data_IF_758639719438
#
_entry.id   IF_758639719438
#
_cell.length_a   1.000
_cell.length_b   1.000
_cell.length_c   1.000
_cell.angle_alpha   90.00
_cell.angle_beta   90.00
_cell.angle_gamma   90.00
#
_symmetry.space_group_name_H-M   'P 1'
#
loop_
_entity.id
_entity.type
_entity.pdbx_description
1 polymer ?
#
# COMPACT_ATOMS: atom_id res chain seq x y z
N UNK A 1 -15.07 15.52 68.84
CA UNK A 1 -14.73 16.44 67.31
C UNK A 1 -13.34 16.63 66.72
N UNK A 2 -12.31 16.38 67.66
CA UNK A 2 -11.21 16.34 67.46
C UNK A 2 -10.47 14.97 66.71
N UNK A 3 -11.16 13.86 67.02
CA UNK A 3 -11.22 12.12 66.89
C UNK A 3 -11.65 11.44 66.11
N UNK A 4 -12.86 12.63 65.06
CA UNK A 4 -13.07 12.24 63.84
C UNK A 4 -12.65 12.93 62.53
N UNK A 5 -11.64 13.92 62.74
CA UNK A 5 -10.56 14.80 61.96
C UNK A 5 -9.33 13.71 61.37
N UNK A 6 -9.02 13.31 62.58
CA UNK A 6 -7.93 12.76 62.48
C UNK A 6 -8.03 11.39 61.95
N UNK A 7 -9.39 10.89 61.92
CA UNK A 7 -9.76 9.33 60.96
C UNK A 7 -9.75 9.87 59.56
N UNK A 8 -10.23 11.05 59.21
CA UNK A 8 -10.46 11.30 58.20
C UNK A 8 -9.33 11.21 57.34
N UNK A 9 -8.30 12.26 58.19
CA UNK A 9 -7.42 12.89 57.68
C UNK A 9 -6.16 11.61 57.62
N UNK A 10 -6.24 10.88 58.48
CA UNK A 10 -5.42 9.38 57.74
C UNK A 10 -6.11 8.61 56.72
N UNK A 11 -7.72 8.65 56.36
CA UNK A 11 -7.94 8.03 55.03
C UNK A 11 -7.91 8.74 54.22
N UNK A 12 -7.85 10.36 53.92
CA UNK A 12 -7.50 10.85 52.85
C UNK A 12 -5.62 10.71 52.42
N UNK A 13 -4.85 10.38 54.04
CA UNK A 13 -3.40 10.09 53.33
C UNK A 13 -3.17 8.96 52.91
N UNK A 14 -3.87 7.60 53.43
CA UNK A 14 -3.91 6.49 52.61
C UNK A 14 -4.83 6.46 51.50
N UNK A 15 -5.64 7.15 50.94
CA UNK A 15 -6.08 7.18 49.78
C UNK A 15 -4.93 7.78 49.08
N UNK A 16 -4.33 8.82 49.00
CA UNK A 16 -3.03 9.31 48.30
C UNK A 16 -2.44 8.63 48.24
N UNK A 17 -1.43 8.00 49.04
CA UNK A 17 -0.21 6.88 49.33
C UNK A 17 -0.53 5.51 48.33
N UNK A 18 -1.81 5.07 47.92
CA UNK A 18 -2.37 4.39 47.14
C UNK A 18 -2.35 4.64 45.94
N UNK A 19 -3.01 5.69 45.67
CA UNK A 19 -3.38 6.26 44.34
C UNK A 19 -1.86 7.00 43.90
N UNK A 20 -0.90 7.46 44.67
CA UNK A 20 0.24 7.21 43.76
C UNK A 20 1.67 6.11 43.96
N UNK A 21 1.48 5.08 44.78
CA UNK A 21 1.64 3.63 43.98
C UNK A 21 1.71 2.93 43.37
N UNK A 22 -0.04 3.08 42.93
CA UNK A 22 -0.69 2.11 41.51
C UNK A 22 -0.05 3.62 40.37
N UNK A 23 -0.14 4.65 40.30
CA UNK A 23 0.60 5.54 39.62
C UNK A 23 1.83 5.68 38.89
N UNK A 24 3.07 5.18 40.09
CA UNK A 24 4.14 4.71 39.52
C UNK A 24 4.19 3.26 38.68
N UNK A 25 3.71 2.18 39.72
CA UNK A 25 3.84 1.39 38.57
C UNK A 25 3.22 1.15 37.01
N UNK A 26 2.31 2.48 37.17
CA UNK A 26 1.39 2.40 35.88
C UNK A 26 2.55 2.82 34.74
N UNK A 27 2.76 3.79 35.12
CA UNK A 27 4.23 4.63 34.47
C UNK A 27 5.18 4.25 33.75
N UNK A 28 5.54 3.17 34.66
CA UNK A 28 7.21 2.36 34.36
C UNK A 28 7.02 1.14 33.19
N UNK A 29 5.06 0.83 34.08
CA UNK A 29 5.00 -0.60 32.88
C UNK A 29 4.32 0.05 31.37
N UNK A 30 4.26 1.04 31.23
CA UNK A 30 3.35 2.28 30.27
C UNK A 30 4.47 2.38 29.04
N UNK A 31 5.93 3.00 30.01
CA UNK A 31 7.01 2.99 29.58
C UNK A 31 7.62 1.87 28.72
N UNK A 32 7.16 0.78 29.48
CA UNK A 32 7.75 -0.79 28.46
C UNK A 32 7.26 -0.95 27.39
N UNK A 33 5.71 -0.25 26.92
CA UNK A 33 4.77 -0.73 26.57
C UNK A 33 5.55 0.26 25.09
N UNK A 34 5.48 0.98 25.89
CA UNK A 34 6.03 2.18 24.38
C UNK A 34 7.76 2.10 23.60
N UNK A 35 8.18 1.60 24.67
CA UNK A 35 9.27 1.08 24.10
C UNK A 35 9.83 -0.02 23.09
N UNK A 36 8.74 -1.02 23.48
CA UNK A 36 8.65 -2.32 22.87
C UNK A 36 7.99 -1.92 21.44
N UNK A 37 6.83 -0.76 21.23
CA UNK A 37 5.85 -0.73 20.20
C UNK A 37 7.53 0.41 19.28
N UNK A 38 8.20 0.97 19.86
CA UNK A 38 9.33 1.76 19.36
C UNK A 38 10.07 0.99 18.35
N UNK A 39 10.68 -0.17 19.26
CA UNK A 39 11.66 -0.90 18.69
C UNK A 39 10.87 -2.15 17.86
N UNK A 40 9.41 -2.38 17.75
CA UNK A 40 9.04 -3.01 17.04
C UNK A 40 8.97 -1.86 15.77
N UNK A 41 8.59 -1.19 15.91
CA UNK A 41 8.30 -0.35 14.26
C UNK A 41 10.05 0.26 13.94
N UNK A 42 10.97 0.54 14.78
CA UNK A 42 12.58 0.70 14.13
C UNK A 42 12.98 -0.90 13.34
N UNK A 43 12.64 -2.08 13.69
CA UNK A 43 13.09 -2.99 12.90
C UNK A 43 12.35 -3.40 12.11
N UNK A 44 11.10 -2.58 11.16
CA UNK A 44 9.79 -2.90 10.33
C UNK A 44 10.86 -2.53 8.86
N UNK A 45 11.77 -2.37 8.72
CA UNK A 45 12.26 -2.72 6.74
C UNK A 45 13.16 -3.68 7.45
N UNK A 46 13.93 -4.25 8.27
CA UNK A 46 14.98 -5.18 8.54
C UNK A 46 14.75 -6.69 9.27
N UNK A 47 13.65 -6.77 9.42
CA UNK A 47 13.08 -7.87 10.17
C UNK A 47 11.53 -7.39 10.75
N UNK A 48 10.56 -7.90 9.93
CA UNK A 48 9.24 -7.52 9.87
C UNK A 48 8.44 -8.76 10.69
N UNK A 49 9.15 -9.71 10.64
CA UNK A 49 8.89 -10.72 11.42
C UNK A 49 8.87 -10.12 12.95
N UNK A 50 9.97 -9.66 13.23
CA UNK A 50 10.20 -9.22 14.91
C UNK A 50 9.35 -8.13 14.97
N UNK A 51 9.01 -7.73 13.90
CA UNK A 51 8.33 -5.94 14.02
C UNK A 51 7.01 -6.94 14.53
N UNK A 52 6.30 -7.67 13.84
CA UNK A 52 4.85 -8.50 14.62
C UNK A 52 5.11 -9.45 15.81
N UNK A 53 6.66 -9.82 16.08
CA UNK A 53 6.45 -10.17 17.55
C UNK A 53 6.68 -9.13 18.21
N UNK A 54 7.27 -8.32 18.35
CA UNK A 54 7.60 -7.45 19.45
C UNK A 54 6.23 -6.50 19.87
N UNK A 55 5.61 -6.41 18.86
CA UNK A 55 4.37 -5.55 18.60
C UNK A 55 3.56 -6.62 19.14
N UNK A 56 3.15 -7.90 19.27
CA UNK A 56 2.58 -8.62 20.14
C UNK A 56 2.61 -8.91 21.41
N UNK A 57 4.04 -8.52 21.61
CA UNK A 57 4.49 -8.57 23.06
C UNK A 57 3.72 -6.93 23.78
N UNK A 58 3.99 -5.83 22.49
CA UNK A 58 3.58 -5.15 23.31
C UNK A 58 2.14 -4.92 23.56
N UNK A 59 1.53 -5.89 22.74
CA UNK A 59 -0.07 -5.68 22.89
C UNK A 59 -0.40 -6.13 23.94
N UNK A 60 0.20 -7.33 24.32
CA UNK A 60 -0.55 -8.26 25.70
C UNK A 60 0.17 -7.57 26.77
N UNK A 61 1.32 -6.53 26.83
CA UNK A 61 1.37 -5.72 27.72
C UNK A 61 0.69 -4.76 28.48
N UNK A 62 0.11 -4.24 27.13
CA UNK A 62 -0.81 -3.06 26.68
C UNK A 62 -2.10 -3.34 27.26
N UNK A 63 -2.69 -4.54 27.22
CA UNK A 63 -3.89 -5.55 27.39
C UNK A 63 -4.05 -5.90 29.04
N UNK A 64 -2.79 -5.93 29.20
CA UNK A 64 -3.00 -6.36 30.99
C UNK A 64 -2.89 -4.85 31.65
N UNK A 65 -2.20 -3.70 31.46
CA UNK A 65 -2.28 -2.60 31.90
C UNK A 65 -3.65 -1.83 31.65
N UNK A 66 -4.42 -2.16 30.82
CA UNK A 66 -5.58 -1.34 30.48
C UNK A 66 -4.79 0.37 29.78
N UNK A 67 -3.88 -0.22 28.96
CA UNK A 67 -3.51 1.17 28.13
C UNK A 67 -3.68 1.12 27.20
N UNK A 68 -4.54 1.45 26.90
CA UNK A 68 -5.76 1.99 25.15
C UNK A 68 -5.00 2.32 23.91
N UNK A 69 -3.97 3.51 24.12
CA UNK A 69 -3.17 3.98 23.53
C UNK A 69 -1.98 3.25 22.94
N UNK A 70 -1.71 2.41 24.09
CA UNK A 70 -0.29 1.28 23.84
C UNK A 70 -0.88 0.27 22.55
N UNK A 71 -2.32 -0.07 23.34
CA UNK A 71 -3.05 -1.37 22.35
C UNK A 71 -2.68 -0.92 20.89
N UNK A 72 -3.69 0.52 20.62
CA UNK A 72 -3.88 1.28 18.90
C UNK A 72 -2.53 1.11 18.97
N UNK A 73 -1.52 1.57 19.37
CA UNK A 73 0.13 1.61 18.33
C UNK A 73 0.44 -0.12 18.26
N UNK A 74 0.37 -0.55 19.28
CA UNK A 74 0.85 -1.77 18.92
C UNK A 74 0.39 -2.84 17.94
N UNK A 75 -1.33 -2.42 17.45
CA UNK A 75 -2.07 -2.85 16.41
C UNK A 75 -1.37 -2.10 15.41
N UNK A 76 -1.31 -1.45 15.14
CA UNK A 76 -0.41 0.13 13.82
C UNK A 76 1.06 -0.68 13.44
N UNK A 77 1.77 -0.97 15.02
CA UNK A 77 3.15 -1.28 14.30
C UNK A 77 3.43 -2.99 13.80
N UNK A 78 2.25 -4.16 14.33
CA UNK A 78 2.03 -4.92 14.07
C UNK A 78 1.29 -4.77 12.60
N UNK A 79 0.81 -4.09 12.01
CA UNK A 79 -0.07 -3.71 10.76
C UNK A 79 1.22 -3.23 9.83
N UNK A 80 2.34 -2.50 9.91
CA UNK A 80 3.18 -2.17 9.66
C UNK A 80 4.49 -3.37 9.17
N UNK A 81 4.61 -4.44 10.07
CA UNK A 81 5.12 -5.68 10.11
C UNK A 81 4.53 -6.16 8.42
N UNK A 82 2.96 -6.62 9.03
CA UNK A 82 2.32 -7.48 7.93
C UNK A 82 2.62 -6.73 6.88
N UNK A 83 2.40 -5.38 6.14
CA UNK A 83 2.45 -5.24 5.51
C UNK A 83 3.92 -5.22 4.75
N UNK A 84 4.95 -4.98 5.47
CA UNK A 84 6.35 -5.36 4.77
C UNK A 84 6.33 -6.76 4.57
N UNK A 85 5.37 -8.26 5.37
CA UNK A 85 5.80 -9.43 4.81
C UNK A 85 4.78 -9.91 3.78
N UNK A 86 4.09 -8.66 3.12
CA UNK A 86 3.36 -9.18 1.73
C UNK A 86 1.62 -9.27 2.22
N UNK A 87 1.37 -9.61 3.52
CA UNK A 87 0.04 -9.74 3.90
C UNK A 87 -0.21 -8.68 3.95
N UNK A 88 -1.29 -8.22 2.98
CA UNK A 88 -2.16 -7.00 3.00
C UNK A 88 -3.36 -7.32 3.92
N UNK A 89 -3.94 -8.69 4.05
CA UNK A 89 -5.27 -8.51 4.42
C UNK A 89 -4.85 -8.35 6.11
N UNK A 90 -3.69 -9.05 6.78
CA UNK A 90 -3.25 -8.77 8.02
C UNK A 90 -3.42 -7.29 8.09
N UNK A 91 -2.54 -6.92 7.78
CA UNK A 91 -2.18 -5.58 8.29
C UNK A 91 -3.64 -4.59 7.54
N UNK A 92 -4.26 -4.73 6.98
CA UNK A 92 -5.65 -3.65 7.22
C UNK A 92 -6.09 -4.10 8.45
N UNK A 93 -6.88 -5.38 8.69
CA UNK A 93 -7.38 -5.60 9.41
C UNK A 93 -7.04 -4.88 11.22
N UNK A 94 -5.70 -5.31 11.11
CA UNK A 94 -4.62 -4.57 12.45
C UNK A 94 -4.68 -3.05 12.23
N UNK A 95 -4.47 -2.42 11.44
CA UNK A 95 -5.09 -1.04 10.73
C UNK A 95 -6.28 -0.67 11.47
N UNK A 96 -7.31 -1.40 11.16
CA UNK A 96 -8.42 -1.01 11.41
C UNK A 96 -8.87 -0.92 13.08
N UNK A 97 -8.17 -1.99 13.51
CA UNK A 97 -8.59 -2.29 15.17
C UNK A 97 -7.24 -1.27 15.25
N UNK A 98 -6.20 -0.50 15.05
CA UNK A 98 -5.55 0.74 16.06
C UNK A 98 -6.40 1.71 15.09
N UNK A 99 -7.17 2.09 14.13
CA UNK A 99 -7.57 3.28 14.28
C UNK A 99 -9.16 2.93 15.16
N UNK A 100 -9.75 2.27 15.47
CA UNK A 100 -10.67 2.09 16.68
C UNK A 100 -10.09 2.49 18.02
N UNK A 101 -9.05 1.71 18.27
CA UNK A 101 -8.75 2.29 19.78
C UNK A 101 -8.28 3.77 19.92
N UNK A 102 -7.81 4.40 18.68
CA UNK A 102 -7.25 5.92 18.34
C UNK A 102 -8.19 6.64 18.81
N UNK A 103 -9.51 6.59 18.03
CA UNK A 103 -11.02 7.32 17.58
C UNK A 103 -11.46 6.92 18.77
N UNK A 104 -11.78 6.08 19.80
CA UNK A 104 -11.96 5.68 21.38
C UNK A 104 -11.29 6.79 22.17
N UNK A 105 -10.15 6.87 22.06
CA UNK A 105 -9.49 8.02 22.60
C UNK A 105 -9.36 9.65 22.37
N UNK A 106 -9.96 9.41 21.07
CA UNK A 106 -9.41 11.07 19.73
C UNK A 106 -8.14 11.36 20.06
N UNK A 107 -7.27 10.50 19.69
CA UNK A 107 -6.58 10.62 19.61
C UNK A 107 -5.92 10.88 17.75
N UNK A 108 -5.96 12.08 17.74
CA UNK A 108 -6.01 12.37 16.58
C UNK A 108 -4.62 12.27 15.61
N UNK A 109 -3.63 12.26 16.33
CA UNK A 109 -2.48 12.56 15.97
C UNK A 109 -1.75 10.92 15.45
N UNK A 110 -2.57 10.23 16.29
CA UNK A 110 -2.35 8.56 15.90
C UNK A 110 -3.32 7.97 14.60
N UNK A 111 -4.60 8.65 14.81
CA UNK A 111 -5.20 8.36 13.69
C UNK A 111 -4.93 8.72 12.02
N UNK A 112 -3.96 10.32 12.16
CA UNK A 112 -3.69 10.07 11.05
C UNK A 112 -2.27 9.37 10.67
N UNK A 113 -1.09 8.83 11.52
CA UNK A 113 -0.10 7.92 11.13
C UNK A 113 -1.32 6.39 10.59
N UNK A 114 -2.32 6.28 10.98
CA UNK A 114 -2.62 5.14 10.76
C UNK A 114 -3.08 5.29 9.48
N UNK A 115 -4.20 6.21 9.12
CA UNK A 115 -4.50 6.61 7.64
C UNK A 115 -3.74 6.60 6.68
N UNK A 116 -2.56 7.40 7.10
CA UNK A 116 -0.93 6.98 6.00
C UNK A 116 -0.92 6.05 5.93
N UNK A 117 -1.01 4.74 6.97
CA UNK A 117 -0.24 3.54 6.65
C UNK A 117 -1.19 2.86 5.71
N UNK A 118 -2.53 3.20 5.93
CA UNK A 118 -3.25 2.67 5.31
C UNK A 118 -3.41 3.10 3.30
N UNK A 119 -3.64 4.31 2.99
CA UNK A 119 -2.65 4.83 1.76
C UNK A 119 -1.80 4.39 1.32
N UNK A 120 -0.82 3.88 1.42
CA UNK A 120 0.66 3.55 1.75
C UNK A 120 0.05 1.88 1.00
N UNK A 121 -0.95 1.09 1.73
CA UNK A 121 -1.39 -0.33 1.62
C UNK A 121 -2.25 -0.36 0.13
N UNK A 122 -2.89 1.13 -0.14
CA UNK A 122 -3.16 1.36 -1.48
C UNK A 122 -2.72 1.66 -3.25
N UNK A 123 -1.74 2.13 -2.20
CA UNK A 123 -0.74 3.31 -3.29
C UNK A 123 -0.39 2.49 -4.31
N UNK A 124 -0.33 0.67 -4.56
CA UNK A 124 -0.39 0.03 -5.77
C UNK A 124 -0.97 -0.74 -6.39
N UNK A 125 -2.13 -0.39 -5.07
CA UNK A 125 -3.65 -1.24 -6.11
C UNK A 125 -4.57 -0.23 -6.22
N UNK A 126 -4.94 0.78 -5.67
CA UNK A 126 -6.11 1.90 -5.78
C UNK A 126 -6.01 2.99 -5.19
N UNK A 127 -5.45 4.08 -6.15
CA UNK A 127 -5.03 5.59 -5.96
C UNK A 127 -5.91 6.25 -5.47
N UNK A 128 -7.64 6.02 -5.99
CA UNK A 128 -8.35 6.57 -5.16
C UNK A 128 -8.18 6.46 -3.61
N UNK A 129 -8.68 5.37 -3.02
CA UNK A 129 -8.30 5.19 -1.88
C UNK A 129 -7.20 5.33 -1.14
N UNK A 130 -5.98 5.29 -1.75
CA UNK A 130 -5.09 5.67 -1.60
C UNK A 130 -4.74 7.56 -0.51
N UNK A 131 -5.17 8.30 -2.33
CA UNK A 131 -5.73 9.84 -2.35
C UNK A 131 -6.06 9.57 -0.69
N UNK A 132 -7.43 9.14 -0.91
CA UNK A 132 -8.62 9.26 0.19
C UNK A 132 -7.95 9.35 1.69
N UNK A 133 -7.35 8.27 2.06
CA UNK A 133 -6.86 8.26 3.08
C UNK A 133 -5.54 8.54 3.55
N UNK A 134 -4.47 9.32 2.73
CA UNK A 134 -3.76 10.34 2.47
C UNK A 134 -3.81 11.99 2.64
N UNK A 135 -5.31 12.06 2.28
CA UNK A 135 -6.12 13.51 2.48
C UNK A 135 -6.30 13.64 3.85
N UNK A 136 -7.39 12.03 4.16
CA UNK A 136 -7.67 12.29 5.78
C UNK A 136 -6.32 12.88 7.05
N UNK A 137 -5.22 11.95 6.12
CA UNK A 137 -4.29 11.88 7.36
C UNK A 137 -3.85 13.28 7.13
N UNK A 138 -3.29 14.17 6.20
CA UNK A 138 -2.56 15.10 5.88
C UNK A 138 -4.12 16.38 6.70
N UNK A 139 -5.22 16.27 6.39
CA UNK A 139 -6.12 17.25 7.17
C UNK A 139 -6.02 17.18 8.45
N UNK A 140 -5.79 15.97 9.10
CA UNK A 140 -5.53 16.20 10.63
C UNK A 140 -4.53 16.54 10.93
N UNK A 141 -2.82 16.23 10.16
CA UNK A 141 -1.47 16.66 10.15
C UNK A 141 -1.09 18.31 10.48
N UNK A 142 -2.53 18.80 9.02
CA UNK A 142 -2.07 20.26 8.94
C UNK A 142 -2.64 21.04 10.20
N UNK A 143 -3.81 20.10 10.45
CA UNK A 143 -4.58 20.75 11.89
C UNK A 143 -4.06 20.85 13.19
N UNK A 144 -2.68 19.76 13.30
CA UNK A 144 -2.17 19.64 14.69
C UNK A 144 -0.75 20.57 14.16
N UNK A 145 -0.70 21.07 13.15
CA UNK A 145 0.89 21.10 12.84
C UNK A 145 1.71 20.41 12.49
N UNK A 146 1.42 19.08 12.44
CA UNK A 146 2.83 18.02 12.63
C UNK A 146 3.19 17.77 11.01
N UNK A 147 4.32 19.10 11.03
CA UNK A 147 5.15 19.23 10.23
C UNK A 147 6.11 17.24 9.26
N UNK A 148 6.57 17.04 10.24
CA UNK A 148 7.49 15.82 9.55
C UNK A 148 6.00 14.89 9.00
N UNK A 149 4.64 14.67 9.39
CA UNK A 149 4.00 13.76 8.95
C UNK A 149 3.47 14.57 7.44
N UNK A 150 3.22 16.10 7.65
CA UNK A 150 2.56 16.72 6.35
C UNK A 150 3.48 16.59 5.52
N UNK A 151 5.12 16.49 5.42
CA UNK A 151 6.00 16.65 4.43
C UNK A 151 5.93 14.90 4.06
N UNK A 152 5.95 13.94 4.84
CA UNK A 152 6.06 12.53 4.38
C UNK A 152 4.81 12.17 3.35
N UNK A 153 3.56 13.02 3.81
CA UNK A 153 1.96 12.98 3.21
C UNK A 153 2.20 13.40 1.93
N UNK A 154 2.77 14.97 1.81
CA UNK A 154 3.14 15.17 0.38
C UNK A 154 4.21 14.36 -0.80
N UNK A 155 4.68 13.55 -0.03
CA UNK A 155 5.70 12.73 -0.62
C UNK A 155 5.39 11.52 -1.45
N UNK A 156 3.71 11.20 -0.25
CA UNK A 156 3.19 9.99 -0.17
C UNK A 156 1.69 10.39 -1.69
N UNK A 157 1.38 11.26 -1.63
CA UNK A 157 0.40 11.77 -2.92
C UNK A 157 1.24 12.32 -3.92
N UNK A 158 2.78 12.85 -3.91
CA UNK A 158 3.51 12.63 -4.91
C UNK A 158 3.78 11.09 -5.85
N UNK A 159 3.88 10.10 -5.02
CA UNK A 159 3.79 9.17 -5.37
C UNK A 159 2.83 8.90 -6.11
N UNK A 160 1.58 8.76 -5.38
CA UNK A 160 0.24 8.37 -5.90
C UNK A 160 0.44 9.08 -7.29
N UNK A 161 0.19 10.30 -7.80
CA UNK A 161 0.57 10.82 -8.76
C UNK A 161 1.55 10.71 -10.43
N UNK A 162 2.46 10.36 -9.53
CA UNK A 162 4.28 9.66 -10.59
C UNK A 162 3.25 8.23 -10.91
N UNK A 163 2.13 7.55 -10.38
CA UNK A 163 1.88 6.10 -10.48
C UNK A 163 0.88 6.28 -11.45
N UNK A 164 -0.03 7.53 -11.38
CA UNK A 164 -0.91 8.00 -12.43
C UNK A 164 -0.62 8.76 -13.73
N UNK A 165 0.67 8.74 -13.82
CA UNK A 165 1.57 9.38 -15.27
C UNK A 165 1.15 11.33 -14.76
N UNK A 166 0.70 11.65 -13.48
CA UNK A 166 0.68 12.98 -13.84
C UNK A 166 2.02 13.61 -13.05
N UNK A 167 3.25 13.48 -13.83
CA UNK A 167 4.16 14.46 -13.75
C UNK A 167 4.53 15.28 -13.06
N UNK A 168 3.47 16.54 -13.58
CA UNK A 168 3.59 17.56 -12.74
C UNK A 168 3.26 17.91 -11.47
N UNK A 169 2.19 17.16 -11.60
CA UNK A 169 1.41 17.22 -9.93
C UNK A 169 2.59 16.95 -9.09
N UNK A 170 2.71 15.43 -9.48
CA UNK A 170 3.74 14.37 -8.47
C UNK A 170 5.12 15.52 -8.13
N UNK A 171 5.72 16.24 -9.41
CA UNK A 171 6.55 17.04 -8.65
C UNK A 171 6.09 18.68 -7.96
N UNK A 172 5.13 18.80 -8.17
CA UNK A 172 4.61 20.08 -7.17
C UNK A 172 4.25 19.63 -5.92
N UNK A 173 4.00 17.96 -5.76
CA UNK A 173 3.80 17.68 -4.01
C UNK A 173 5.51 17.33 -3.42
N UNK A 174 6.45 16.87 -4.31
CA UNK A 174 7.62 16.68 -3.79
C UNK A 174 8.37 17.78 -3.70
N UNK A 175 8.08 19.04 -4.12
CA UNK A 175 8.80 20.35 -4.38
C UNK A 175 8.21 20.86 -2.61
N UNK A 176 6.48 20.55 -2.37
CA UNK A 176 5.98 20.75 -1.02
C UNK A 176 7.00 20.05 -0.02
N UNK A 177 6.55 18.50 -0.10
CA UNK A 177 7.52 17.43 0.92
C UNK A 177 9.13 18.39 1.02
N UNK A 178 9.97 18.59 0.06
CA UNK A 178 11.26 19.29 -0.02
C UNK A 178 11.37 20.52 0.96
N UNK A 179 10.81 21.22 0.46
CA UNK A 179 10.17 22.76 1.53
C UNK A 179 9.93 22.01 3.09
N UNK A 180 9.42 21.21 3.41
CA UNK A 180 9.48 20.91 4.71
C UNK A 180 10.64 20.28 5.02
N UNK A 181 10.64 19.34 5.02
CA UNK A 181 11.76 18.43 5.03
C UNK A 181 13.23 19.57 5.15
N UNK A 182 13.42 20.50 3.99
CA UNK A 182 14.32 21.25 4.21
C UNK A 182 14.53 22.16 5.73
N UNK A 183 13.19 22.61 5.82
CA UNK A 183 12.94 23.21 7.11
C UNK A 183 13.39 22.78 8.23
N UNK A 184 12.86 21.21 8.64
CA UNK A 184 13.12 20.37 9.40
C UNK A 184 14.81 20.04 9.26
N UNK A 185 15.75 20.03 8.57
CA UNK A 185 16.90 19.91 8.38
C UNK A 185 16.60 17.87 8.19
N UNK A 186 15.55 17.64 7.71
CA UNK A 186 15.85 15.96 7.56
C UNK A 186 16.70 15.62 6.25
N UNK A 187 17.38 15.17 6.63
CA UNK A 187 18.15 14.71 5.41
C UNK A 187 17.77 13.20 4.57
N UNK A 188 17.16 12.52 5.26
CA UNK A 188 17.39 11.12 5.26
C UNK A 188 15.89 11.55 4.18
N UNK A 189 14.56 12.29 4.17
CA UNK A 189 13.41 12.28 3.53
C UNK A 189 13.60 13.55 2.72
N UNK A 190 14.81 14.28 2.56
CA UNK A 190 15.20 15.51 1.35
C UNK A 190 16.17 14.48 0.22
N UNK A 191 16.72 13.41 0.74
CA UNK A 191 17.45 11.86 -0.18
C UNK A 191 16.38 11.93 -0.63
N UNK A 192 15.21 11.35 -0.29
CA UNK A 192 14.40 10.75 -1.15
C UNK A 192 12.78 11.89 -1.68
N UNK A 193 13.32 12.52 -1.10
CA UNK A 193 12.45 14.04 -2.45
C UNK A 193 13.32 14.02 -3.54
N UNK A 194 14.56 14.24 -3.51
CA UNK A 194 15.77 14.59 -4.55
C UNK A 194 15.44 13.25 -5.40
N UNK A 195 15.47 11.39 -4.80
CA UNK A 195 15.35 10.93 -5.77
C UNK A 195 14.13 10.34 -6.62
N UNK A 196 12.87 11.03 -5.87
CA UNK A 196 11.71 10.65 -6.70
C UNK A 196 11.42 11.85 -7.14
N UNK A 197 12.13 12.66 -7.56
CA UNK A 197 12.40 13.74 -8.57
C UNK A 197 12.96 12.93 -9.49
N UNK A 198 14.09 12.81 -9.61
CA UNK A 198 14.85 12.49 -10.41
C UNK A 198 14.62 11.36 -11.21
N UNK A 199 13.60 10.41 -10.48
CA UNK A 199 12.68 9.29 -11.25
C UNK A 199 11.80 10.12 -12.09
N UNK A 200 11.02 11.22 -11.82
CA UNK A 200 10.00 11.74 -12.60
C UNK A 200 10.71 12.42 -13.71
N UNK A 201 12.25 13.20 -13.58
CA UNK A 201 12.67 13.55 -14.60
C UNK A 201 12.99 12.86 -16.05
N UNK A 202 13.60 11.48 -15.27
CA UNK A 202 13.76 10.18 -16.01
C UNK A 202 12.67 9.62 -16.87
N UNK A 203 11.59 9.79 -15.98
CA UNK A 203 10.26 9.67 -16.87
C UNK A 203 9.57 10.71 -17.87
N UNK A 204 10.17 11.60 -17.82
CA UNK A 204 10.23 13.01 -18.82
C UNK A 204 10.84 13.06 -19.65
N UNK A 205 12.65 11.74 -19.83
CA UNK A 205 13.15 11.89 -21.21
C UNK A 205 14.16 13.39 -20.72
N UNK A 206 13.70 14.18 -19.60
CA UNK A 206 14.74 15.02 -18.73
C UNK A 206 15.62 14.52 -18.22
N UNK A 207 16.99 13.82 -19.27
CA UNK A 207 17.73 13.21 -18.96
C UNK A 207 18.92 13.87 -17.69
N UNK A 208 19.28 14.77 -18.10
CA UNK A 208 20.58 15.83 -17.51
C UNK A 208 20.09 16.09 -16.30
N UNK A 209 18.91 16.60 -16.12
CA UNK A 209 17.90 16.78 -15.00
C UNK A 209 17.93 15.78 -14.05
N UNK A 210 17.72 14.63 -14.18
CA UNK A 210 17.30 13.53 -13.93
C UNK A 210 18.69 13.19 -12.96
N UNK A 211 19.57 12.62 -13.81
CA UNK A 211 20.85 12.46 -13.41
C UNK A 211 21.66 13.27 -12.00
N UNK A 212 21.36 14.62 -12.81
CA UNK A 212 22.16 15.75 -11.53
C UNK A 212 21.23 15.49 -10.03
N UNK A 213 20.03 15.42 -9.96
CA UNK A 213 19.37 14.41 -9.05
C UNK A 213 19.33 13.28 -8.14
N UNK A 214 19.49 12.53 -9.04
CA UNK A 214 19.85 11.06 -8.59
C UNK A 214 21.01 11.13 -8.45
N UNK A 215 22.48 11.11 -8.42
CA UNK A 215 24.08 11.66 -8.10
C UNK A 215 24.24 12.72 -7.14
N UNK A 216 23.04 13.10 -6.49
CA UNK A 216 23.10 14.02 -5.47
C UNK A 216 22.67 13.46 -4.44
N UNK A 217 21.45 12.84 -4.48
CA UNK A 217 20.61 11.49 -3.65
C UNK A 217 21.48 10.82 -3.70
N UNK A 218 22.55 10.28 -4.60
CA UNK A 218 23.25 8.58 -4.21
C UNK A 218 24.50 9.49 -3.26
N UNK A 219 24.78 10.30 -3.43
CA UNK A 219 26.06 10.96 -2.82
C UNK A 219 25.56 11.11 -1.27
N UNK A 220 24.47 11.69 -1.10
CA UNK A 220 24.05 12.32 0.30
C UNK A 220 23.73 10.79 0.94
N UNK A 221 23.19 10.22 0.55
CA UNK A 221 22.80 8.35 1.05
C UNK A 221 24.33 8.17 1.76
N UNK A 222 25.56 7.70 0.20
CA UNK A 222 26.48 7.28 0.82
C UNK A 222 27.35 7.78 2.01
N UNK A 223 27.15 8.97 1.97
CA UNK A 223 27.45 9.89 3.26
C UNK A 223 26.90 9.16 4.52
N UNK A 224 25.90 8.69 4.10
CA UNK A 224 24.88 8.46 5.82
C UNK A 224 24.59 6.76 5.84
N UNK A 225 25.46 6.06 5.07
CA UNK A 225 25.55 4.79 4.71
C UNK A 225 24.25 4.11 5.02
N UNK A 226 23.51 4.87 3.96
CA UNK A 226 21.98 4.46 3.55
C UNK A 226 22.07 3.69 2.80
N UNK A 227 22.02 1.96 3.02
CA UNK A 227 22.11 1.15 1.93
C UNK A 227 20.72 1.24 1.13
N UNK A 228 19.54 1.15 1.09
CA UNK A 228 18.54 1.09 0.57
C UNK A 228 18.27 2.45 -0.23
N UNK A 229 18.54 3.66 0.01
CA UNK A 229 18.56 4.88 -0.83
C UNK A 229 19.60 4.48 -1.72
N UNK A 230 20.65 4.07 -1.49
CA UNK A 230 22.04 4.22 -2.36
C UNK A 230 21.24 2.84 -3.62
N UNK A 231 21.24 1.89 -2.88
CA UNK A 231 20.89 0.83 -3.87
C UNK A 231 19.52 1.21 -4.96
N UNK A 232 18.38 2.13 -4.40
CA UNK A 232 17.19 1.95 -5.02
C UNK A 232 17.76 3.24 -6.75
N UNK A 233 18.53 4.20 -5.82
CA UNK A 233 19.35 5.47 -6.86
C UNK A 233 19.67 4.63 -7.93
N UNK A 234 20.60 3.99 -7.53
CA UNK A 234 21.46 3.31 -8.67
C UNK A 234 20.78 2.87 -9.53
N UNK A 235 19.66 1.64 -9.23
CA UNK A 235 19.09 1.39 -10.12
C UNK A 235 18.41 2.39 -11.16
N UNK A 236 17.92 3.35 -10.58
CA UNK A 236 17.29 4.70 -11.68
C UNK A 236 18.29 5.36 -12.54
N UNK A 237 19.60 5.20 -12.22
CA UNK A 237 20.97 5.61 -12.86
C UNK A 237 21.09 5.00 -14.19
N UNK A 238 20.95 3.29 -13.53
CA UNK A 238 21.23 3.02 -14.35
C UNK A 238 20.85 2.69 -15.47
N UNK A 239 19.32 2.58 -15.11
CA UNK A 239 18.24 2.81 -16.20
C UNK A 239 18.18 3.92 -17.19
N UNK A 240 18.50 5.05 -16.80
CA UNK A 240 19.02 6.31 -17.19
C UNK A 240 20.08 6.30 -18.31
N UNK A 241 21.36 5.17 -18.11
CA UNK A 241 22.78 5.14 -18.27
C UNK A 241 22.40 3.95 -20.20
N UNK A 242 21.75 3.09 -18.91
CA UNK A 242 20.82 2.27 -20.42
C UNK A 242 20.70 2.91 -21.39
N UNK A 243 19.09 3.82 -21.26
CA UNK A 243 18.37 4.70 -21.93
C UNK A 243 19.04 5.40 -22.89
N UNK A 244 20.64 5.94 -22.28
CA UNK A 244 21.24 6.85 -22.96
C UNK A 244 22.46 6.08 -23.61
N UNK A 245 22.32 4.49 -23.81
CA UNK A 245 23.31 3.92 -24.02
C UNK A 245 24.93 3.93 -23.90
N UNK A 246 25.15 4.34 -22.54
CA UNK A 246 25.89 4.47 -21.82
C UNK A 246 26.66 3.40 -21.13
N UNK A 247 26.53 2.27 -21.77
CA UNK A 247 26.46 0.94 -20.89
C UNK A 247 27.01 0.54 -19.77
N UNK A 248 28.62 1.33 -20.07
CA UNK A 248 29.90 1.33 -19.26
C UNK A 248 29.21 2.04 -17.83
N UNK A 249 29.27 2.94 -18.02
CA UNK A 249 28.68 3.77 -16.83
C UNK A 249 27.39 2.84 -15.74
N UNK A 250 26.57 2.73 -16.78
CA UNK A 250 25.29 1.56 -16.80
C UNK A 250 26.07 -0.21 -15.79
N UNK A 251 27.20 -0.69 -15.64
CA UNK A 251 27.27 -1.50 -15.65
C UNK A 251 28.40 -0.96 -14.13
N UNK A 252 28.70 -0.37 -14.14
CA UNK A 252 29.56 0.38 -12.85
C UNK A 252 28.82 0.26 -11.83
N UNK A 253 27.96 0.95 -12.42
CA UNK A 253 26.30 1.58 -11.00
C UNK A 253 25.76 0.28 -10.91
N UNK A 254 25.25 -0.91 -11.76
CA UNK A 254 24.93 -1.54 -11.31
C UNK A 254 25.80 -2.35 -10.34
N UNK A 255 27.01 -2.50 -10.50
CA UNK A 255 27.67 -3.75 -9.79
C UNK A 255 28.21 -3.06 -7.81
N UNK A 256 28.20 -1.64 -8.29
CA UNK A 256 27.93 -0.93 -7.27
C UNK A 256 26.71 -0.64 -6.29
N UNK A 257 25.29 -0.85 -7.06
CA UNK A 257 24.13 -1.21 -6.26
C UNK A 257 23.87 -2.40 -6.13
N UNK A 258 24.49 -3.57 -6.68
CA UNK A 258 24.46 -4.83 -6.33
C UNK A 258 24.80 -4.88 -4.59
N UNK A 259 26.39 -4.97 -4.37
CA UNK A 259 26.82 -4.64 -3.28
C UNK A 259 26.20 -3.80 -2.25
N UNK A 260 25.37 -3.03 -2.47
CA UNK A 260 24.63 -2.76 -1.53
C UNK A 260 23.27 -3.16 -0.94
N UNK A 261 22.30 -4.10 -2.27
CA UNK A 261 21.45 -4.78 -2.23
C UNK A 261 21.44 -5.89 -1.33
N UNK A 262 23.00 -6.23 -1.91
CA UNK A 262 23.04 -7.69 -1.36
C UNK A 262 22.78 -7.60 0.19
N UNK A 263 23.86 -6.50 1.01
CA UNK A 263 23.41 -6.23 2.36
C UNK A 263 21.91 -6.13 2.95
N UNK A 264 20.85 -6.03 2.46
CA UNK A 264 19.57 -5.54 2.77
C UNK A 264 18.95 -6.64 2.66
N UNK A 265 19.42 -7.59 2.28
CA UNK A 265 18.54 -9.21 2.22
C UNK A 265 17.04 -8.94 1.51
N UNK A 266 16.71 -7.84 0.66
CA UNK A 266 15.48 -7.81 0.04
C UNK A 266 15.57 -8.58 -1.72
N UNK A 267 14.51 -9.56 -1.40
CA UNK A 267 14.45 -10.51 -2.93
C UNK A 267 13.80 -9.19 -3.97
N UNK A 268 13.01 -8.11 -3.52
CA UNK A 268 12.12 -7.64 -4.23
C UNK A 268 13.79 -6.69 -5.45
N UNK A 269 14.36 -6.14 -4.41
CA UNK A 269 15.74 -5.21 -5.01
C UNK A 269 16.76 -6.03 -5.64
N UNK A 270 16.67 -7.10 -5.77
CA UNK A 270 17.77 -8.15 -6.34
C UNK A 270 16.68 -8.68 -7.49
N UNK A 271 16.06 -9.20 -7.41
CA UNK A 271 14.67 -8.96 -8.65
C UNK A 271 14.70 -7.73 -9.75
N UNK A 272 15.02 -6.55 -9.03
CA UNK A 272 14.74 -5.51 -10.04
C UNK A 272 16.43 -5.43 -10.56
N UNK A 273 17.34 -5.71 -10.01
CA UNK A 273 18.67 -5.63 -10.39
C UNK A 273 18.63 -6.42 -11.50
N UNK A 274 18.43 -7.61 -11.39
CA UNK A 274 18.61 -8.71 -12.55
C UNK A 274 17.90 -8.02 -13.64
N UNK A 275 16.78 -7.43 -13.44
CA UNK A 275 15.88 -6.97 -14.58
C UNK A 275 16.47 -6.16 -15.22
N UNK A 276 17.45 -5.14 -14.77
CA UNK A 276 17.83 -4.10 -15.28
C UNK A 276 19.22 -4.72 -16.00
N UNK A 277 19.99 -5.62 -15.18
CA UNK A 277 21.28 -6.40 -15.90
C UNK A 277 20.37 -6.96 -17.62
N UNK A 278 19.51 -7.45 -17.00
CA UNK A 278 18.77 -8.18 -18.43
C UNK A 278 18.42 -6.67 -19.57
N UNK A 279 18.07 -5.71 -19.28
CA UNK A 279 18.12 -4.27 -20.33
C UNK A 279 18.98 -4.31 -20.55
N UNK A 280 19.98 -4.10 -19.78
CA UNK A 280 21.67 -3.46 -20.13
C UNK A 280 22.11 -4.87 -21.09
N UNK A 281 22.31 -5.98 -21.24
CA UNK A 281 22.58 -6.59 -21.44
C UNK A 281 21.97 -7.35 -22.95
N UNK A 282 20.50 -7.10 -23.03
CA UNK A 282 19.56 -6.76 -24.18
C UNK A 282 20.29 -5.94 -25.23
N UNK A 283 20.30 -4.82 -24.83
CA UNK A 283 20.37 -3.47 -25.44
C UNK A 283 22.18 -3.48 -26.03
N UNK A 284 23.55 -4.73 -25.24
CA UNK A 284 24.45 -4.71 -25.51
C UNK A 284 24.46 -5.80 -26.77
N UNK A 285 23.34 -5.86 -26.70
CA UNK A 285 23.47 -7.66 -27.68
C UNK A 285 23.75 -8.77 -27.44
N UNK A 286 24.08 -8.57 -25.92
CA UNK A 286 24.31 -10.26 -25.15
C UNK A 286 23.55 -11.17 -24.79
N UNK A 287 23.07 -11.74 -25.56
CA UNK A 287 21.90 -12.16 -25.57
C UNK A 287 22.25 -13.43 -24.54
N UNK A 288 23.27 -14.29 -24.82
CA UNK A 288 23.42 -15.09 -23.87
C UNK A 288 22.83 -14.90 -22.12
N UNK A 289 23.96 -13.98 -22.09
CA UNK A 289 23.62 -13.24 -20.53
C UNK A 289 22.28 -12.33 -20.21
N UNK A 290 21.90 -12.40 -21.34
CA UNK A 290 20.39 -11.18 -20.53
C UNK A 290 19.54 -12.65 -20.82
N UNK A 291 19.56 -13.68 -21.62
CA UNK A 291 18.97 -14.86 -21.67
C UNK A 291 19.02 -15.52 -19.67
N UNK A 292 20.01 -15.31 -19.23
CA UNK A 292 20.26 -15.87 -18.42
C UNK A 292 19.58 -15.18 -16.90
N UNK A 293 20.03 -13.95 -17.09
CA UNK A 293 18.82 -13.32 -15.98
C UNK A 293 17.57 -12.94 -16.41
N UNK A 294 17.04 -13.46 -17.13
CA UNK A 294 15.77 -13.56 -17.45
C UNK A 294 14.94 -14.52 -16.94
N UNK A 295 15.94 -15.83 -17.38
CA UNK A 295 15.87 -17.09 -16.59
C UNK A 295 15.42 -17.01 -14.95
N UNK A 296 16.29 -16.01 -14.46
CA UNK A 296 16.50 -16.21 -12.65
C UNK A 296 15.01 -15.02 -12.58
N UNK A 297 14.83 -13.69 -13.92
CA UNK A 297 13.31 -13.45 -13.04
C UNK A 297 12.11 -14.50 -12.99
N UNK A 298 12.29 -15.05 -14.21
CA UNK A 298 10.99 -15.81 -14.30
C UNK A 298 10.60 -17.17 -13.22
N UNK A 299 12.23 -17.16 -12.80
CA UNK A 299 12.01 -18.83 -11.31
C UNK A 299 11.81 -17.51 -10.09
N UNK A 300 11.96 -16.29 -9.72
CA UNK A 300 11.27 -15.57 -8.94
C UNK A 300 10.34 -15.33 -9.58
N UNK A 301 9.81 -14.86 -10.56
CA UNK A 301 8.34 -14.19 -10.78
C UNK A 301 7.24 -14.94 -10.48
N UNK A 302 7.01 -16.11 -10.91
CA UNK A 302 6.47 -17.19 -11.01
C UNK A 302 5.75 -17.48 -9.15
N UNK A 303 6.73 -17.22 -7.87
CA UNK A 303 6.16 -17.39 -6.62
C UNK A 303 5.76 -16.09 -6.56
N UNK A 304 6.82 -14.86 -7.23
CA UNK A 304 5.75 -13.29 -6.26
C UNK A 304 4.64 -12.99 -7.15
N UNK A 305 4.30 -13.20 -8.36
CA UNK A 305 3.05 -13.01 -9.37
C UNK A 305 1.68 -13.45 -8.67
N UNK A 306 2.17 -15.50 -8.29
CA UNK A 306 1.09 -16.03 -7.01
C UNK A 306 0.86 -15.20 -5.75
N UNK A 307 1.77 -14.36 -5.32
CA UNK A 307 2.01 -13.61 -4.20
C UNK A 307 0.89 -12.29 -4.32
N UNK A 308 1.46 -11.45 -5.66
CA UNK A 308 0.80 -10.69 -5.86
C UNK A 308 -0.67 -10.50 -6.38
N UNK A 309 -1.12 -11.67 -6.84
CA UNK A 309 -2.35 -11.60 -7.48
C UNK A 309 -3.34 -12.01 -6.21
N UNK A 310 -2.89 -12.48 -5.07
CA UNK A 310 -3.46 -13.13 -3.97
C UNK A 310 -3.91 -11.92 -3.29
N UNK A 311 -2.61 -11.27 -2.93
CA UNK A 311 -2.51 -9.63 -2.58
C UNK A 311 -3.82 -8.78 -2.62
N UNK A 312 -3.79 -8.48 -4.30
CA UNK A 312 -4.69 -7.87 -4.90
C UNK A 312 -6.33 -8.34 -4.74
N UNK A 313 -6.66 -9.64 -4.86
CA UNK A 313 -7.76 -10.47 -4.46
C UNK A 313 -8.25 -10.27 -3.38
N UNK A 314 -7.20 -9.85 -1.80
CA UNK A 314 -7.07 -9.91 -0.98
C UNK A 314 -7.52 -8.01 -0.32
N UNK A 315 -6.62 -7.37 -1.23
CA UNK A 315 -7.23 -6.25 -0.55
C UNK A 315 -8.82 -5.65 -1.23
N UNK A 316 -9.42 -6.18 -2.21
CA UNK A 316 -10.39 -6.29 -2.93
C UNK A 316 -11.34 -6.72 -2.13
N UNK A 317 -11.20 -7.73 -1.56
CA UNK A 317 -12.38 -8.55 -0.66
C UNK A 317 -12.39 -7.36 0.45
N UNK A 318 -11.51 -7.18 1.30
CA UNK A 318 -11.07 -6.04 2.68
C UNK A 318 -11.92 -5.14 1.98
N UNK A 319 -11.54 -3.95 0.87
CA UNK A 319 -12.31 -3.35 0.35
C UNK A 319 -14.04 -3.08 0.38
N UNK A 320 -14.36 -4.52 -0.09
CA UNK A 320 -15.62 -5.26 0.10
C UNK A 320 -16.64 -5.10 1.44
N UNK A 321 -15.65 -5.73 2.28
CA UNK A 321 -15.71 -5.75 3.75
C UNK A 321 -16.08 -4.51 4.71
N UNK A 322 -14.77 -3.47 4.12
CA UNK A 322 -15.02 -1.97 5.40
C UNK A 322 -16.10 -1.46 4.92
N UNK A 323 -16.45 -1.45 3.41
CA UNK A 323 -17.25 -1.14 2.61
C UNK A 323 -18.94 -1.36 3.41
N UNK A 324 -18.87 -2.53 3.55
CA UNK A 324 -19.71 -3.42 4.26
C UNK A 324 -20.05 -3.14 5.72
N UNK A 325 -19.28 -2.87 6.34
CA UNK A 325 -18.66 -2.07 7.57
C UNK A 325 -18.88 -0.90 7.74
N UNK A 326 -18.90 -0.09 6.97
CA UNK A 326 -19.11 1.46 6.86
C UNK A 326 -20.84 1.15 6.87
N UNK A 327 -21.32 0.82 5.93
CA UNK A 327 -22.65 0.96 5.56
C UNK A 327 -23.34 0.29 6.99
N UNK A 328 -22.77 -0.77 7.75
CA UNK A 328 -23.85 -1.42 8.52
C UNK A 328 -23.26 -0.20 9.80
N UNK A 329 -21.94 0.53 10.13
CA UNK A 329 -21.84 1.66 11.04
C UNK A 329 -23.08 3.21 10.69
N UNK A 330 -23.08 2.79 9.35
CA UNK A 330 -23.96 4.10 8.80
C UNK A 330 -25.50 3.84 9.07
N UNK A 331 -26.21 2.69 8.81
CA UNK A 331 -27.44 1.83 9.41
C UNK A 331 -27.43 2.20 10.94
N UNK A 332 -26.55 1.74 11.40
CA UNK A 332 -26.60 1.67 12.85
C UNK A 332 -26.54 2.80 13.90
N UNK A 333 -25.92 3.90 13.02
CA UNK A 333 -26.15 5.52 12.88
C UNK A 333 -27.39 6.10 12.72
N UNK A 334 -28.09 5.14 11.92
CA UNK A 334 -29.30 6.15 11.08
C UNK A 334 -30.32 5.65 11.95
N UNK A 335 -29.71 4.07 12.86
CA UNK A 335 -30.95 3.65 13.61
C UNK A 335 -30.80 4.26 14.99
N UNK A 336 -29.70 4.52 15.59
CA UNK A 336 -29.36 5.30 16.72
C UNK A 336 -30.20 6.92 16.91
N UNK A 337 -30.06 7.07 15.25
CA UNK A 337 -31.27 8.86 14.61
C UNK A 337 -31.96 8.65 15.17
N UNK A 338 -32.41 7.69 14.47
CA UNK A 338 -33.87 6.78 14.10
C UNK A 338 -34.86 6.84 15.54
N UNK A 339 -34.23 6.07 16.54
CA UNK A 339 -34.36 5.88 18.17
C UNK A 339 -34.62 7.29 18.56
N UNK A 340 -33.73 8.32 18.24
CA UNK A 340 -33.44 9.17 19.67
C UNK A 340 -34.45 10.51 18.52
N UNK A 341 -34.73 10.35 17.36
CA UNK A 341 -35.59 10.84 16.52
C UNK A 341 -37.63 10.67 17.24
N UNK A 342 -37.28 8.81 17.23
CA UNK A 342 -38.44 8.43 18.06
C UNK A 342 -38.90 8.64 19.29
N UNK A 343 -37.47 8.58 20.26
CA UNK A 343 -37.62 8.63 21.66
C UNK A 343 -38.07 10.52 21.86
N UNK A 344 -37.10 11.47 21.02
CA UNK A 344 -38.05 12.47 21.18
C UNK A 344 -39.30 13.30 20.58
N UNK A 345 -39.69 11.95 19.05
CA UNK A 345 -41.13 12.13 18.79
C UNK A 345 -42.29 11.22 20.02
N UNK A 346 -41.73 10.54 20.76
CA UNK A 346 -42.37 9.88 21.53
C UNK A 346 -42.62 11.02 22.80
N UNK A 347 -41.04 11.80 23.41
CA UNK A 347 -41.53 12.40 24.42
C UNK A 347 -42.44 13.87 24.18
N UNK A 348 -42.29 14.17 22.73
CA UNK A 348 -43.23 15.37 22.21
C UNK A 348 -44.70 14.77 22.27
N UNK A 349 -44.58 13.52 22.06
CA UNK A 349 -45.90 12.64 21.49
C UNK A 349 -46.83 12.73 22.97
N UNK A 350 -45.50 12.31 24.16
CA UNK A 350 -46.09 12.67 25.73
C UNK A 350 -46.32 13.78 26.34
N UNK A 351 -45.21 14.89 25.82
CA UNK A 351 -46.03 16.27 26.15
C UNK A 351 -46.91 16.71 25.69
N UNK A 352 -47.07 16.27 24.67
CA UNK A 352 -48.50 16.66 23.82
C UNK A 352 -49.66 15.78 24.04
N UNK A 353 -49.73 14.88 24.35
CA UNK A 353 -50.62 13.71 25.08
C UNK A 353 -50.80 14.12 26.73
N UNK A 354 -50.09 14.78 27.23
CA UNK A 354 -50.54 15.56 28.82
C UNK A 354 -50.88 16.84 27.70
N UNK A 355 -50.74 17.30 27.00
CA UNK A 355 -51.53 18.73 26.44
C UNK A 355 -53.19 18.58 25.81
N UNK A 356 -52.48 17.31 25.17
CA UNK A 356 -53.88 16.49 24.50
C UNK A 356 -54.92 16.10 25.52
N UNK A 357 -54.34 15.11 26.66
CA UNK A 357 -55.34 14.60 27.93
C UNK A 357 -56.13 15.94 28.67
N UNK A 358 -55.49 17.61 27.96
CA UNK A 358 -56.28 18.32 28.87
C UNK A 358 -56.92 18.41 27.22
N UNK A 359 -56.98 18.57 26.31
CA UNK A 359 -57.15 18.82 24.92
C UNK A 359 -58.13 17.34 24.49
N UNK A 360 -58.05 16.69 24.53
CA UNK A 360 -58.29 15.28 24.57
C UNK A 360 -59.99 14.94 24.46
N UNK A 361 -60.70 16.14 25.06
CA UNK A 361 -62.38 16.48 24.65
C UNK A 361 -62.53 16.62 23.68
N UNK A 362 -61.81 16.95 22.54
CA UNK A 362 -62.27 17.91 20.87
C UNK A 362 -61.22 16.83 20.26
N UNK A 363 -60.73 15.50 20.06
CA UNK A 363 -59.69 15.37 19.00
C UNK A 363 -59.78 14.31 18.60
N UNK A 364 -60.37 13.56 18.30
CA UNK A 364 -60.79 11.99 17.34
C UNK A 364 -60.62 11.76 15.82
N UNK A 365 -60.20 12.86 14.96
CA UNK A 365 -60.10 13.02 14.32
C UNK A 365 -58.46 12.78 13.58
N UNK A 366 -57.35 12.88 14.89
CA UNK A 366 -55.92 12.93 14.36
C UNK A 366 -55.40 11.65 14.30
N UNK A 367 -55.96 10.61 14.67
CA UNK A 367 -55.72 9.77 15.04
C UNK A 367 -55.40 8.51 13.47
N UNK A 368 -56.26 9.44 12.46
CA UNK A 368 -56.07 8.59 10.98
C UNK A 368 -55.26 8.83 10.36
N UNK A 369 -54.24 10.06 10.40
CA UNK A 369 -53.24 10.59 9.98
C UNK A 369 -51.95 10.44 10.49
N UNK A 370 -51.94 9.25 11.48
CA UNK A 370 -50.49 9.17 11.46
C UNK A 370 -50.31 7.74 11.10
N UNK A 371 -51.16 7.35 11.39
CA UNK A 371 -50.99 5.16 10.67
C UNK A 371 -51.21 5.33 9.39
N UNK A 372 -51.37 6.54 8.29
CA UNK A 372 -51.19 6.30 7.17
C UNK A 372 -49.68 6.72 6.73
N UNK A 373 -48.97 7.69 7.48
CA UNK A 373 -47.48 8.08 7.35
C UNK A 373 -46.97 6.62 8.00
N UNK A 374 -47.19 5.57 8.90
CA UNK A 374 -46.31 4.69 9.39
C UNK A 374 -46.41 3.39 7.86
N UNK A 375 -47.65 3.60 7.39
CA UNK A 375 -47.53 2.37 5.72
C UNK A 375 -46.66 3.18 4.79
N UNK A 376 -46.80 4.04 4.74
CA UNK A 376 -45.91 4.91 4.01
C UNK A 376 -44.48 4.81 4.01
N UNK A 377 -44.01 4.79 4.86
CA UNK A 377 -42.67 4.70 5.48
C UNK A 377 -42.24 3.21 5.61
N UNK A 378 -43.29 1.95 6.13
CA UNK A 378 -42.89 0.91 5.31
C UNK A 378 -42.79 0.23 3.80
N UNK A 379 -43.77 1.41 3.58
CA UNK A 379 -43.39 0.67 1.71
C UNK A 379 -42.29 1.12 1.52
N UNK A 380 -42.02 2.10 1.63
CA UNK A 380 -40.70 3.13 1.63
C UNK A 380 -39.35 2.24 1.98
N UNK A 381 -39.34 1.72 3.47
CA UNK A 381 -37.95 0.48 3.66
C UNK A 381 -38.55 -0.34 2.73
N UNK A 382 -39.48 -1.18 2.76
CA UNK A 382 -39.83 -2.28 1.19
C UNK A 382 -39.21 -2.20 0.34
N UNK A 383 -39.23 -0.84 -0.40
CA UNK A 383 -38.81 -0.91 -1.60
C UNK A 383 -37.02 -0.70 -1.73
N UNK A 384 -36.92 -0.18 -0.68
CA UNK A 384 -34.99 0.28 -0.21
C UNK A 384 -34.62 -1.06 -0.67
N UNK A 385 -34.89 -2.05 0.77
CA UNK A 385 -34.70 -3.99 0.68
C UNK A 385 -34.12 -4.19 -0.78
N UNK A 386 -35.62 -4.06 -1.76
CA UNK A 386 -35.67 -5.15 -2.63
C UNK A 386 -34.96 -4.29 -4.17
N UNK A 387 -34.35 -3.05 -4.04
CA UNK A 387 -33.58 -2.25 -4.19
C UNK A 387 -32.02 -2.96 -4.11
N UNK A 388 -31.74 -3.07 -2.76
CA UNK A 388 -30.14 -3.90 -2.22
C UNK A 388 -30.39 -5.07 -2.47
N UNK A 389 -31.18 -5.98 -2.35
CA UNK A 389 -31.29 -7.23 -3.12
C UNK A 389 -31.31 -7.06 -4.55
N UNK A 390 -31.55 -6.23 -5.42
CA UNK A 390 -30.99 -6.73 -6.92
C UNK A 390 -29.92 -6.05 -7.42
N UNK A 391 -29.10 -5.11 -6.58
CA UNK A 391 -27.89 -4.81 -6.69
C UNK A 391 -26.85 -5.51 -6.21
N UNK A 392 -27.28 -6.65 -5.33
CA UNK A 392 -26.10 -7.27 -4.87
C UNK A 392 -26.26 -8.52 -6.00
N UNK A 393 -27.61 -8.91 -6.28
CA UNK A 393 -27.57 -9.77 -7.85
C UNK A 393 -26.66 -9.82 -8.50
N UNK A 394 -26.90 -8.19 -9.19
CA UNK A 394 -25.99 -7.62 -10.14
C UNK A 394 -24.60 -7.35 -9.85
N UNK A 395 -24.24 -7.64 -8.81
CA UNK A 395 -22.68 -7.62 -8.70
C UNK A 395 -22.19 -9.00 -8.28
N UNK A 396 -23.15 -10.20 -7.91
CA UNK A 396 -22.21 -11.59 -7.83
C UNK A 396 -22.51 -11.42 -9.75
N UNK A 397 -23.44 -10.90 -10.75
CA UNK A 397 -23.03 -11.39 -12.12
C UNK A 397 -21.73 -10.52 -12.52
N UNK A 398 -21.55 -9.44 -12.11
CA UNK A 398 -20.55 -9.10 -12.52
C UNK A 398 -18.99 -9.60 -12.16
N UNK A 399 -19.09 -10.20 -11.02
CA UNK A 399 -17.67 -10.88 -10.23
C UNK A 399 -17.91 -12.06 -10.92
N UNK A 400 -18.83 -12.73 -11.51
CA UNK A 400 -18.83 -14.37 -12.17
C UNK A 400 -18.04 -13.87 -13.47
N UNK A 401 -18.64 -13.06 -14.61
CA UNK A 401 -18.56 -12.81 -15.78
C UNK A 401 -17.10 -12.31 -15.93
N UNK A 402 -16.35 -11.25 -14.41
CA UNK A 402 -14.94 -11.26 -14.34
C UNK A 402 -14.04 -12.36 -14.51
N UNK A 403 -14.81 -13.32 -13.19
CA UNK A 403 -14.00 -14.15 -13.37
C UNK A 403 -13.69 -15.00 -14.02
N UNK A 404 -14.62 -15.73 -15.24
CA UNK A 404 -14.47 -16.00 -16.23
C UNK A 404 -13.77 -15.43 -17.33
N UNK A 405 -14.07 -13.77 -17.59
CA UNK A 405 -13.01 -13.00 -18.46
C UNK A 405 -11.70 -13.56 -18.31
N UNK A 406 -11.31 -13.41 -16.42
CA UNK A 406 -10.13 -13.20 -16.13
C UNK A 406 -9.55 -14.94 -16.08
N UNK A 407 -9.85 -16.06 -16.38
CA UNK A 407 -9.79 -17.19 -16.52
C UNK A 407 -9.26 -17.58 -18.35
N UNK A 408 -9.96 -16.98 -18.73
CA UNK A 408 -9.81 -16.76 -20.27
C UNK A 408 -8.89 -16.54 -20.82
N UNK A 409 -8.78 -15.36 -20.25
CA UNK A 409 -7.59 -14.43 -20.81
C UNK A 409 -6.00 -14.85 -20.06
N UNK A 410 -6.13 -15.52 -18.79
CA UNK A 410 -4.99 -16.51 -18.34
C UNK A 410 -4.87 -17.61 -19.01
N UNK A 411 -6.02 -18.76 -19.25
CA UNK A 411 -5.15 -19.55 -20.43
C UNK A 411 -4.34 -19.60 -21.65
N UNK A 412 -5.20 -18.09 -22.33
CA UNK A 412 -4.62 -17.78 -23.51
C UNK A 412 -3.06 -17.27 -23.43
N UNK A 413 -2.77 -16.64 -22.04
CA UNK A 413 -1.34 -15.72 -22.38
C UNK A 413 -0.61 -16.86 -21.58
N UNK A 414 -1.13 -18.31 -20.70
CA UNK A 414 -0.55 -19.75 -20.57
C UNK A 414 -0.21 -20.18 -21.95
N UNK A 415 -1.20 -20.47 -22.84
CA UNK A 415 -0.93 -21.03 -24.03
C UNK A 415 0.28 -20.26 -24.79
N UNK A 416 -0.08 -19.21 -25.08
CA UNK A 416 1.18 -18.20 -25.71
C UNK A 416 2.52 -18.32 -25.42
N UNK A 417 2.64 -18.16 -23.90
CA UNK A 417 4.08 -18.50 -23.46
C UNK A 417 4.49 -19.52 -23.77
N UNK A 418 3.74 -20.93 -23.30
CA UNK A 418 4.27 -22.42 -23.90
C UNK A 418 4.36 -22.27 -25.19
N UNK A 419 3.46 -21.90 -26.38
CA UNK A 419 4.08 -21.82 -28.00
C UNK A 419 5.40 -21.22 -27.93
N UNK A 420 5.54 -19.51 -27.38
CA UNK A 420 6.73 -18.84 -27.31
C UNK A 420 8.29 -19.74 -27.32
N UNK A 421 7.92 -20.22 -25.80
CA UNK A 421 8.78 -21.03 -25.21
C UNK A 421 9.43 -22.10 -26.43
N UNK A 422 8.68 -22.98 -27.31
CA UNK A 422 8.46 -23.89 -27.84
C UNK A 422 9.11 -23.57 -29.64
N UNK A 423 9.05 -22.35 -29.70
CA UNK A 423 9.40 -21.80 -31.54
C UNK A 423 10.82 -20.92 -31.20
N UNK A 424 10.92 -20.84 -29.57
CA UNK A 424 12.32 -20.04 -30.05
C UNK A 424 13.27 -21.33 -29.50
N UNK A 425 13.21 -22.36 -28.85
CA UNK A 425 14.09 -23.39 -28.42
C UNK A 425 15.03 -24.00 -29.29
N UNK A 426 14.39 -23.92 -30.65
CA UNK A 426 14.82 -24.67 -31.43
C UNK A 426 15.96 -23.63 -32.67
N UNK A 427 15.70 -22.73 -32.85
CA UNK A 427 16.63 -21.38 -33.58
C UNK A 427 17.78 -21.58 -32.30
N UNK A 428 17.25 -21.33 -30.92
CA UNK A 428 18.38 -21.00 -30.38
C UNK A 428 19.50 -21.92 -30.08
N UNK A 429 19.10 -23.31 -30.40
CA UNK A 429 19.85 -24.66 -30.52
C UNK A 429 20.51 -24.31 -31.79
N UNK A 430 20.15 -24.53 -32.43
CA UNK A 430 20.67 -23.84 -33.99
C UNK A 430 21.97 -22.92 -33.75
N UNK A 431 21.66 -22.09 -33.55
CA UNK A 431 22.61 -20.84 -32.97
C UNK A 431 23.86 -21.05 -32.08
N UNK A 432 23.41 -21.84 -30.99
CA UNK A 432 24.29 -23.11 -30.59
C UNK A 432 25.16 -23.53 -30.91
N UNK A 433 24.65 -24.54 -31.82
CA UNK A 433 25.22 -25.42 -32.92
C UNK A 433 26.50 -24.53 -34.01
N UNK A 434 25.70 -23.57 -34.42
CA UNK A 434 26.50 -23.11 -35.41
C UNK A 434 28.13 -22.42 -34.87
N UNK A 435 27.50 -21.95 -33.21
CA UNK A 435 28.86 -21.08 -32.26
C UNK A 435 29.56 -22.08 -32.35
N UNK A 436 29.44 -23.41 -32.17
CA UNK A 436 30.10 -24.64 -31.43
C UNK A 436 31.19 -25.53 -32.98
N UNK A 437 30.38 -25.15 -33.80
CA UNK A 437 30.62 -25.75 -35.48
C UNK A 437 32.03 -24.34 -35.96
N UNK A 438 31.96 -23.06 -35.78
CA UNK A 438 32.93 -22.33 -35.81
C UNK A 438 33.87 -22.60 -35.13
N UNK A 439 33.94 -22.78 -33.72
CA UNK A 439 34.74 -22.86 -32.37
C UNK A 439 35.50 -23.82 -33.21
N UNK A 440 34.71 -25.55 -34.05
CA UNK A 440 35.87 -26.37 -34.18
C UNK A 440 36.45 -26.01 -35.80
N UNK A 441 36.43 -25.50 -36.01
CA UNK A 441 37.10 -24.82 -37.53
C UNK A 441 36.45 -25.52 -38.60
N UNK A 442 35.16 -26.15 -38.49
CA UNK A 442 34.38 -26.71 -39.31
C UNK A 442 33.30 -26.09 -40.47
N UNK A 443 33.19 -25.06 -40.37
CA UNK A 443 32.45 -24.03 -40.99
C UNK A 443 33.19 -22.96 -41.08
N UNK A 444 33.19 -22.47 -42.63
CA UNK A 444 33.61 -21.19 -43.02
C UNK A 444 33.24 -20.07 -42.03
N UNK A 445 33.83 -18.95 -41.86
CA UNK A 445 33.25 -18.05 -40.74
C UNK A 445 32.64 -17.24 -41.53
N UNK A 446 32.60 -17.13 -42.83
CA UNK A 446 31.59 -15.54 -43.11
C UNK A 446 30.22 -16.39 -43.72
N UNK A 447 30.17 -18.18 -43.65
CA UNK A 447 29.21 -18.63 -43.86
C UNK A 447 28.42 -19.12 -42.69
N UNK A 448 28.73 -19.15 -42.01
CA UNK A 448 28.80 -19.03 -39.82
C UNK A 448 27.77 -17.93 -39.60
N UNK A 449 28.35 -16.87 -40.01
CA UNK A 449 28.16 -15.53 -39.48
C UNK A 449 26.62 -15.27 -40.50
N UNK A 450 27.02 -15.73 -41.73
CA UNK A 450 25.20 -15.43 -42.20
C UNK A 450 24.20 -16.66 -41.69
N UNK A 451 24.66 -17.57 -41.59
CA UNK A 451 23.81 -18.76 -41.01
C UNK A 451 23.14 -18.08 -39.47
N UNK A 452 23.81 -17.64 -38.85
CA UNK A 452 23.18 -17.40 -37.18
C UNK A 452 22.88 -15.91 -37.26
N UNK A 453 22.60 -14.72 -38.41
CA UNK A 453 22.18 -13.51 -38.94
C UNK A 453 20.74 -14.03 -39.21
N UNK A 454 20.52 -15.19 -39.86
CA UNK A 454 19.41 -15.98 -40.46
C UNK A 454 18.62 -16.49 -39.22
N UNK A 455 19.53 -16.93 -38.09
CA UNK A 455 19.05 -17.49 -37.03
C UNK A 455 18.28 -16.63 -36.09
N UNK A 456 19.00 -15.28 -35.93
CA UNK A 456 18.94 -14.16 -35.80
C UNK A 456 17.52 -13.74 -35.77
N UNK A 457 17.61 -13.34 -36.95
CA UNK A 457 16.31 -12.89 -38.13
C UNK A 457 15.10 -13.58 -37.51
N UNK A 458 15.25 -14.67 -38.08
CA UNK A 458 13.71 -15.94 -37.89
C UNK A 458 13.32 -15.65 -36.13
N UNK A 459 14.15 -15.67 -35.71
CA UNK A 459 13.81 -15.54 -33.84
C UNK A 459 12.88 -13.77 -33.70
N UNK A 460 13.37 -12.83 -34.42
CA UNK A 460 12.99 -11.56 -34.26
C UNK A 460 11.45 -11.60 -35.15
N UNK A 461 11.19 -12.38 -36.10
CA UNK A 461 10.32 -12.48 -37.21
C UNK A 461 9.22 -12.97 -35.88
N UNK A 462 9.35 -14.12 -35.56
CA UNK A 462 8.87 -15.07 -34.44
C UNK A 462 7.95 -14.41 -33.54
N UNK A 463 8.97 -13.40 -32.82
CA UNK A 463 8.90 -12.42 -31.76
C UNK A 463 8.17 -11.18 -32.73
N UNK A 464 7.47 -11.03 -33.64
CA UNK A 464 7.11 -9.63 -34.18
C UNK A 464 5.78 -10.57 -34.88
N UNK A 465 5.87 -12.09 -35.03
CA UNK A 465 4.20 -12.49 -35.54
C UNK A 465 3.58 -12.68 -34.40
N UNK A 466 4.52 -13.16 -33.70
CA UNK A 466 3.49 -13.39 -32.23
C UNK A 466 2.47 -12.06 -31.47
N UNK A 467 3.80 -11.01 -31.54
CA UNK A 467 3.07 -9.65 -31.13
C UNK A 467 1.75 -8.77 -31.74
N UNK A 468 1.92 -9.59 -32.96
CA UNK A 468 0.88 -8.97 -33.99
C UNK A 468 -0.09 -10.29 -33.98
N UNK A 469 -0.16 -11.15 -33.68
CA UNK A 469 -1.20 -11.87 -32.78
C UNK A 469 -1.32 -11.55 -31.65
N UNK A 470 -0.83 -11.32 -30.83
CA UNK A 470 -1.40 -10.18 -29.73
C UNK A 470 -2.12 -9.88 -29.54
N UNK A 471 -1.79 -8.70 -30.52
CA UNK A 471 -2.42 -7.44 -30.89
C UNK A 471 -3.46 -7.09 -31.44
N UNK A 472 -3.66 -8.34 -32.43
CA UNK A 472 -4.81 -9.28 -33.18
C UNK A 472 -6.11 -9.50 -32.49
N UNK A 473 -5.89 -10.21 -31.60
CA UNK A 473 -6.52 -10.03 -30.55
C UNK A 473 -6.78 -9.28 -29.49
N UNK A 474 -6.34 -8.57 -29.44
CA UNK A 474 -7.00 -7.27 -28.45
C UNK A 474 -7.91 -6.64 -29.61
N UNK A 475 -8.03 -6.18 -30.84
CA UNK A 475 -8.89 -5.88 -31.57
C UNK A 475 -10.23 -6.51 -32.11
N UNK A 476 -10.34 -7.93 -31.47
CA UNK A 476 -11.58 -8.84 -31.70
C UNK A 476 -12.53 -9.12 -30.48
N UNK A 477 -12.32 -8.03 -29.70
CA UNK A 477 -13.26 -8.20 -28.38
C UNK A 477 -13.60 -6.23 -28.18
N UNK A 478 -14.18 -5.73 -28.90
CA UNK A 478 -14.84 -4.83 -28.55
C UNK A 478 -16.51 -4.96 -29.12
#
# INVERSE_FOLDING_TARGET
>A
MVKIYSLFLLLILSCSVYAKGNFYVAVQDTNEVIKLNSQAYDNRLTSPEQTVSDGKKALALAEQLQYTKGIGEAYRVMGIGNYYLNQAKMAIDLYLKSLAYFQKIHDQKSEAKVYNNIGNLYLDNNYSSALEYFQKSLFIAQKLNDSPLTGALYLNIGNVYYRKKNFNQALSYYDKSNTIFAGLQDSTNLIQCLQNRGVVYFSLNQFAKAENLLLAANKAAKERDLNKPVASTNLTLASLYIAQSRFNEAEKIVQEGQAYAAALKDDKITTDYNYTIYQLEAKRKNYERALHYLQQIFRQDSTAHRNDESTQINIIQEQYKQQAKERETQLLLIGQQNERIKFWAVTVVAGLLLVVIVLLISNVKRKTVTNNQLSDLNDEVSRQKDNLDRINHHLEEIIDERTKDLQIKNRKLSEYSSYLSHQIRGPIATLRGLINLEKEGLVDEKDCIQMMDKCVSDIDQKIIEMSDRLNDTNKTTV
#
